data_IF_189632391884
#
_entry.id   IF_189632391884
#
_cell.length_a   1.000
_cell.length_b   1.000
_cell.length_c   1.000
_cell.angle_alpha   90.00
_cell.angle_beta   90.00
_cell.angle_gamma   90.00
#
_symmetry.space_group_name_H-M   'P 1'
#
loop_
_entity.id
_entity.type
_entity.pdbx_description
1 polymer ?
#
# COMPACT_ATOMS: atom_id res chain seq x y z
N UNK A 1 7.55 13.73 4.89
CA UNK A 1 6.71 12.76 4.93
C UNK A 1 5.69 13.91 5.43
N UNK A 2 4.50 14.56 4.56
CA UNK A 2 3.32 15.34 4.96
C UNK A 2 2.68 14.59 6.29
N UNK A 3 1.66 15.65 6.81
CA UNK A 3 0.92 15.20 7.89
C UNK A 3 0.14 13.88 7.18
N UNK A 4 0.09 12.42 7.88
CA UNK A 4 -1.25 11.74 7.40
C UNK A 4 -2.65 11.96 6.88
N UNK A 5 -2.80 13.17 7.67
CA UNK A 5 -4.39 13.88 7.48
C UNK A 5 -4.68 14.79 6.43
N UNK A 6 -3.42 14.81 6.00
CA UNK A 6 -3.16 15.85 4.33
C UNK A 6 -3.12 15.15 3.56
N UNK A 7 -2.92 13.91 3.61
CA UNK A 7 -2.95 12.40 2.40
C UNK A 7 -4.08 12.25 1.72
N UNK A 8 -3.93 11.62 0.83
CA UNK A 8 -5.52 11.29 0.15
C UNK A 8 -4.92 10.39 0.22
N UNK A 9 -5.36 8.70 0.53
CA UNK A 9 -5.05 7.61 0.64
C UNK A 9 -5.69 6.52 -0.04
N UNK A 10 -5.59 5.59 -1.19
CA UNK A 10 -6.47 4.41 -1.72
C UNK A 10 -6.20 3.28 -0.45
N UNK A 11 -7.51 2.75 -0.40
CA UNK A 11 -7.65 1.26 0.37
C UNK A 11 -7.82 0.02 -0.85
N UNK A 12 -7.85 -1.31 -0.55
CA UNK A 12 -8.03 -1.97 -1.24
C UNK A 12 -7.89 -3.20 -0.92
N UNK A 13 -8.57 -4.65 -0.68
CA UNK A 13 -8.25 -5.89 -0.46
C UNK A 13 -8.72 -6.89 -1.10
N UNK A 14 -8.79 -7.98 -0.95
CA UNK A 14 -9.38 -9.31 -1.63
C UNK A 14 -10.37 -9.72 -0.47
N UNK A 15 -11.66 -10.74 -0.79
CA UNK A 15 -12.09 -11.28 0.82
C UNK A 15 -11.71 -11.46 1.86
N UNK A 16 -9.99 -11.71 2.17
CA UNK A 16 -9.23 -12.56 2.96
C UNK A 16 -9.03 -11.12 4.01
N UNK A 17 -8.76 -9.59 3.26
CA UNK A 17 -8.65 -8.66 3.84
C UNK A 17 -9.32 -7.58 4.17
N UNK A 18 -10.58 -8.52 3.59
CA UNK A 18 -11.49 -7.72 3.99
C UNK A 18 -11.77 -6.65 5.86
N UNK A 19 -11.97 -7.65 6.61
CA UNK A 19 -12.40 -7.26 7.87
C UNK A 19 -11.07 -6.67 8.05
N UNK A 20 -8.95 -6.89 7.96
CA UNK A 20 -8.56 -5.33 8.19
C UNK A 20 -8.69 -4.65 7.70
N UNK A 21 -8.92 -4.19 6.30
CA UNK A 21 -9.29 -2.69 5.89
C UNK A 21 -10.49 -2.12 6.19
N UNK A 22 -11.76 -2.82 6.38
CA UNK A 22 -12.52 -1.98 7.55
C UNK A 22 -12.11 -1.21 8.98
N UNK A 23 -11.12 -2.38 9.83
CA UNK A 23 -10.22 -2.19 10.66
C UNK A 23 -9.49 -0.49 10.33
N UNK A 24 -8.61 -0.96 9.26
CA UNK A 24 -7.94 0.41 9.34
C UNK A 24 -8.23 1.72 8.25
N UNK A 25 -9.62 1.23 7.64
CA UNK A 25 -10.39 2.58 7.55
C UNK A 25 -11.08 3.38 8.60
N UNK A 26 -11.23 2.73 9.19
CA UNK A 26 -11.84 3.30 10.42
C UNK A 26 -11.35 4.03 11.23
N UNK A 27 -9.36 3.10 11.38
CA UNK A 27 -8.48 3.80 12.37
C UNK A 27 -7.73 5.01 11.72
N UNK A 28 -7.83 5.30 10.09
CA UNK A 28 -7.28 6.28 9.50
C UNK A 28 -8.64 7.75 9.57
N UNK A 29 -9.96 6.86 9.35
CA UNK A 29 -10.98 8.09 9.07
C UNK A 29 -11.02 8.56 10.90
N UNK A 30 -10.82 8.38 11.83
CA UNK A 30 -10.83 8.87 12.96
C UNK A 30 -9.50 9.82 13.14
N UNK A 31 -8.76 9.55 12.09
CA UNK A 31 -7.39 11.01 11.71
C UNK A 31 -7.77 11.65 11.40
N UNK A 32 -9.04 11.88 10.79
CA UNK A 32 -9.49 12.70 9.51
C UNK A 32 -8.40 12.38 8.12
N UNK A 33 -8.05 11.53 8.06
CA UNK A 33 -7.43 11.12 6.84
C UNK A 33 -8.09 10.80 5.35
N UNK A 34 -8.32 11.45 4.73
CA UNK A 34 -9.05 11.31 3.30
C UNK A 34 -8.81 10.01 2.94
N UNK A 35 -9.79 8.74 2.62
CA UNK A 35 -9.72 7.20 1.86
C UNK A 35 -10.36 7.03 1.33
N UNK A 36 -9.85 6.77 0.00
CA UNK A 36 -10.96 6.13 -0.98
C UNK A 36 -10.67 5.04 -0.88
N UNK A 37 -12.30 4.07 -0.40
CA UNK A 37 -12.06 2.83 -0.75
C UNK A 37 -12.37 2.06 -2.02
N UNK A 38 -10.98 1.53 -2.64
CA UNK A 38 -11.17 0.63 -4.26
C UNK A 38 -11.96 -0.49 -4.10
N UNK A 39 -12.69 -1.29 -2.88
CA UNK A 39 -12.98 -2.58 -2.34
C UNK A 39 -11.95 -3.33 -1.98
N UNK A 40 -12.54 -4.93 -1.30
CA UNK A 40 -14.23 -5.50 -1.54
C UNK A 40 -14.53 -4.84 -0.78
N UNK A 41 -15.92 -5.40 -0.98
CA UNK A 41 -17.27 -4.47 0.05
C UNK A 41 -17.98 -5.79 0.80
N UNK A 42 -17.20 -6.90 0.71
CA UNK A 42 -17.97 -8.00 1.46
C UNK A 42 -16.61 -9.23 1.82
N UNK A 43 -16.78 -10.15 2.51
CA UNK A 43 -16.09 -11.47 2.84
C UNK A 43 -16.12 -12.75 1.53
N UNK A 44 -17.28 -12.36 0.89
CA UNK A 44 -17.86 -13.39 -0.09
C UNK A 44 -16.29 -13.60 -0.88
N UNK A 45 -15.79 -14.69 -1.50
CA UNK A 45 -14.75 -14.87 -2.41
C UNK A 45 -14.55 -13.92 -3.64
N UNK A 46 -13.28 -13.28 -3.77
CA UNK A 46 -13.26 -12.87 -4.87
C UNK A 46 -11.75 -12.62 -5.01
N UNK A 47 -11.67 -12.26 -6.37
CA UNK A 47 -10.63 -11.99 -7.46
C UNK A 47 -9.76 -10.79 -6.89
N UNK A 48 -8.57 -10.81 -6.31
CA UNK A 48 -7.69 -9.65 -5.94
C UNK A 48 -7.11 -8.66 -7.22
N UNK A 49 -7.24 -9.13 -7.94
CA UNK A 49 -6.51 -8.17 -9.24
C UNK A 49 -7.52 -6.98 -9.49
N UNK A 50 -9.16 -7.32 -9.30
CA UNK A 50 -10.35 -6.37 -9.74
C UNK A 50 -10.16 -5.29 -8.59
N UNK A 51 -10.05 -5.25 -7.49
CA UNK A 51 -9.41 -4.24 -6.46
C UNK A 51 -7.94 -3.18 -6.42
N UNK A 52 -6.93 -4.34 -6.87
CA UNK A 52 -5.78 -3.82 -7.06
C UNK A 52 -5.14 -3.16 -7.91
N UNK A 53 -5.96 -3.55 -9.42
CA UNK A 53 -5.37 -2.40 -10.41
C UNK A 53 -6.46 -1.29 -10.40
N UNK A 54 -7.37 -0.65 -9.69
CA UNK A 54 -8.35 0.40 -9.42
C UNK A 54 -7.07 1.24 -8.56
N UNK A 55 -7.14 0.51 -7.53
CA UNK A 55 -5.95 1.26 -6.51
C UNK A 55 -4.57 1.48 -7.47
N UNK A 56 -4.33 0.84 -7.65
CA UNK A 56 -2.64 1.20 -8.85
C UNK A 56 -3.05 2.20 -9.50
N UNK A 57 -3.91 2.38 -10.48
CA UNK A 57 -4.26 3.23 -11.53
C UNK A 57 -4.55 4.55 -10.55
N UNK A 58 -5.08 4.57 -9.50
CA UNK A 58 -5.01 5.82 -8.73
C UNK A 58 -4.23 6.61 -8.07
N UNK A 59 -2.81 5.84 -7.29
CA UNK A 59 -1.87 5.92 -6.87
C UNK A 59 -1.19 6.73 -8.08
N UNK A 60 -1.22 5.68 -9.78
CA UNK A 60 0.00 6.40 -10.81
C UNK A 60 -0.90 7.62 -11.19
N UNK A 61 -2.16 8.02 -11.34
CA UNK A 61 -2.56 9.41 -11.73
C UNK A 61 -2.65 10.17 -10.50
N UNK A 62 -1.89 10.14 -9.75
CA UNK A 62 -1.76 10.79 -8.02
C UNK A 62 -3.72 11.42 -7.35
N UNK A 63 -4.08 10.88 -8.16
CA UNK A 63 -5.90 10.94 -7.66
C UNK A 63 -5.61 10.47 -6.02
N UNK A 64 -4.78 9.31 -5.98
CA UNK A 64 -4.21 9.14 -4.10
C UNK A 64 -2.29 9.30 -4.07
N UNK A 65 -2.44 9.94 -3.20
CA UNK A 65 -0.74 10.12 -2.76
C UNK A 65 0.43 8.61 -2.72
N UNK A 66 -1.12 7.39 -1.51
CA UNK A 66 -0.08 6.75 -1.59
C UNK A 66 -1.51 5.11 -1.62
N UNK A 67 -1.46 4.47 -1.36
CA UNK A 67 -2.28 2.74 -1.72
C UNK A 67 -1.82 2.07 -0.22
N UNK A 68 -3.05 1.21 0.17
CA UNK A 68 -2.67 0.31 1.23
C UNK A 68 -3.30 -0.75 0.43
N UNK A 69 -2.65 -1.83 0.25
CA UNK A 69 -3.06 -3.34 -0.43
C UNK A 69 -3.01 -4.29 0.77
N UNK A 70 -4.09 -4.88 0.65
CA UNK A 70 -4.53 -6.24 1.83
C UNK A 70 -5.02 -7.43 0.59
N UNK A 71 -3.97 -8.68 0.87
CA UNK A 71 -4.48 -10.06 0.76
C UNK A 71 -3.95 -10.83 1.74
N UNK A 72 -4.53 -12.10 1.78
CA UNK A 72 -4.43 -12.86 2.60
C UNK A 72 -2.83 -13.21 3.22
N UNK A 73 -1.93 -13.36 2.15
CA UNK A 73 -0.31 -13.53 2.29
C UNK A 73 0.25 -11.88 1.83
N UNK A 74 -0.35 -10.95 1.08
CA UNK A 74 -0.50 -9.52 0.45
C UNK A 74 0.53 -9.92 -1.22
N UNK A 75 0.99 -11.16 -1.02
CA UNK A 75 1.90 -11.61 -2.38
C UNK A 75 0.90 -11.50 -3.61
N UNK A 76 -0.33 -11.60 -3.79
CA UNK A 76 -0.64 -11.84 -4.88
C UNK A 76 -1.26 -10.15 -5.10
N UNK A 77 -1.47 -9.75 -4.29
CA UNK A 77 -2.02 -8.01 -4.25
C UNK A 77 -0.87 -7.47 -4.81
N UNK A 78 0.07 -7.24 -4.36
CA UNK A 78 1.82 -6.75 -4.59
C UNK A 78 1.99 -7.06 -5.31
N UNK A 79 2.02 -8.53 -5.86
CA UNK A 79 2.38 -8.66 -7.68
C UNK A 79 1.49 -7.88 -8.68
N UNK A 80 0.32 -7.82 -8.97
CA UNK A 80 -0.89 -7.16 -9.84
C UNK A 80 -0.32 -5.37 -9.33
N UNK A 81 -0.18 -5.30 -8.22
CA UNK A 81 0.26 -3.65 -8.38
C UNK A 81 1.43 -3.31 -8.66
N UNK A 82 2.53 -4.21 -8.54
CA UNK A 82 3.43 -4.02 -9.10
C UNK A 82 3.81 -4.08 -10.67
N UNK A 83 3.22 -4.58 -11.53
CA UNK A 83 3.09 -4.37 -13.22
C UNK A 83 2.33 -3.15 -13.17
N UNK A 84 1.98 -2.11 -12.66
CA UNK A 84 1.75 -0.81 -12.81
C UNK A 84 3.56 -0.15 -12.81
N UNK A 85 4.10 0.38 -13.75
CA UNK A 85 5.49 0.91 -13.89
C UNK A 85 5.49 2.14 -12.85
N UNK A 86 4.49 2.99 -12.30
CA UNK A 86 4.76 3.63 -11.49
C UNK A 86 4.36 3.35 -9.72
N UNK A 87 4.05 2.31 -9.70
CA UNK A 87 3.60 1.53 -8.80
C UNK A 87 5.16 0.61 -7.60
N UNK A 88 5.14 1.26 -6.54
CA UNK A 88 6.04 -0.13 -6.14
C UNK A 88 5.49 -0.41 -4.54
N UNK A 89 5.21 -1.44 -4.56
CA UNK A 89 4.51 -2.04 -3.21
C UNK A 89 5.24 -2.98 -2.55
N UNK A 90 5.60 -2.69 -1.58
CA UNK A 90 6.07 -3.46 -0.70
C UNK A 90 5.08 -4.22 0.35
N UNK A 91 5.70 -5.50 0.16
CA UNK A 91 4.91 -6.44 1.48
C UNK A 91 6.18 -5.85 2.99
N UNK A 92 5.04 -5.75 4.11
CA UNK A 92 5.57 -5.25 5.00
C UNK A 92 5.15 -6.39 6.20
N UNK A 93 5.45 -7.08 7.18
CA UNK A 93 4.96 -8.19 8.42
C UNK A 93 5.20 -7.68 9.31
N UNK A 94 6.11 -6.50 9.50
CA UNK A 94 6.92 -5.76 10.46
C UNK A 94 7.30 -4.39 10.33
N UNK A 95 7.04 -3.05 11.44
CA UNK A 95 7.48 -2.04 11.17
C UNK A 95 8.67 -1.72 10.40
N UNK A 96 9.50 -2.37 11.15
CA UNK A 96 10.71 -1.80 10.27
C UNK A 96 10.99 -1.89 8.83
N UNK A 97 10.16 -3.13 8.34
CA UNK A 97 10.23 -3.41 6.77
C UNK A 97 9.41 -2.05 6.44
N UNK A 98 8.81 -1.55 6.94
CA UNK A 98 7.17 -0.58 6.49
C UNK A 98 8.57 1.26 6.48
N UNK A 99 9.47 1.16 7.67
CA UNK A 99 10.75 2.08 7.41
C UNK A 99 11.04 1.97 6.40
N UNK A 100 11.83 0.75 6.05
CA UNK A 100 12.98 0.64 4.96
C UNK A 100 11.96 0.95 3.88
N UNK A 101 10.86 0.08 3.43
CA UNK A 101 10.41 0.27 2.31
C UNK A 101 9.95 2.11 2.06
N UNK A 102 9.84 2.87 2.61
CA UNK A 102 9.85 4.14 2.39
C UNK A 102 11.22 4.84 2.34
N UNK A 103 12.20 4.67 3.18
CA UNK A 103 13.10 5.72 3.38
C UNK A 103 14.19 4.75 2.23
N UNK A 104 14.24 3.66 1.88
CA UNK A 104 15.22 2.89 0.52
C UNK A 104 14.59 2.97 -0.58
N UNK A 105 13.35 2.82 -0.61
CA UNK A 105 12.25 2.32 -1.74
C UNK A 105 11.31 3.24 -2.37
N UNK A 106 11.40 4.37 -2.08
CA UNK A 106 10.10 5.40 -1.79
C UNK A 106 8.86 4.50 -2.53
N UNK A 107 8.44 3.30 -1.25
CA UNK A 107 7.59 3.16 -1.63
C UNK A 107 5.93 3.74 -2.22
N UNK A 108 5.67 3.68 -2.55
CA UNK A 108 4.03 4.22 -2.72
C UNK A 108 2.46 3.41 -2.65
N UNK A 109 2.41 2.31 -2.12
CA UNK A 109 1.66 0.92 -1.75
C UNK A 109 2.64 0.14 -0.68
N UNK A 110 1.58 0.52 0.32
CA UNK A 110 2.08 -0.53 1.22
C UNK A 110 1.13 -1.77 1.43
N UNK A 111 1.69 -2.99 1.43
CA UNK A 111 0.95 -4.54 0.96
C UNK A 111 1.00 -4.86 2.56
N UNK A 112 -0.14 -5.58 2.82
CA UNK A 112 -0.11 -6.12 4.44
C UNK A 112 -0.96 -7.37 4.13
N UNK A 113 0.11 -8.23 5.22
CA UNK A 113 -0.72 -10.09 5.05
C UNK A 113 -1.42 -10.01 5.98
N UNK A 114 -3.22 -9.73 5.73
CA UNK A 114 -3.86 -9.89 7.00
C UNK A 114 -3.78 -11.46 7.52
N UNK A 115 -3.64 -12.17 7.08
CA UNK A 115 -3.80 -13.90 7.50
C UNK A 115 -2.40 -13.85 8.70
N UNK A 116 -1.47 -12.87 8.59
CA UNK A 116 -0.07 -13.09 9.29
C UNK A 116 -0.21 -12.15 10.46
N UNK A 117 -0.87 -11.40 10.59
CA UNK A 117 -0.61 -9.97 11.26
C UNK A 117 -1.94 -9.91 11.98
N UNK A 118 -1.46 -9.18 13.36
CA UNK A 118 -2.81 -8.69 13.69
C UNK A 118 -2.89 -7.35 13.30
N UNK A 119 -4.26 -6.36 14.17
CA UNK A 119 -5.01 -5.32 13.64
C UNK A 119 -3.99 -4.42 14.04
N UNK A 120 -3.53 -4.74 15.79
CA UNK A 120 -2.67 -3.86 15.80
C UNK A 120 -0.85 -3.46 16.07
N UNK A 121 -0.57 -4.94 15.02
CA UNK A 121 0.51 -5.01 14.24
C UNK A 121 0.29 -3.92 12.76
N UNK A 122 -1.03 -3.81 12.26
CA UNK A 122 -0.78 -3.20 10.99
C UNK A 122 -1.20 -1.98 11.44
N UNK A 123 -1.50 -1.16 12.69
CA UNK A 123 -1.88 0.21 12.84
C UNK A 123 -0.24 0.55 12.94
N UNK A 124 0.79 -0.51 13.50
CA UNK A 124 2.14 -0.22 13.95
C UNK A 124 2.68 0.30 12.49
N UNK A 125 2.68 -0.91 11.85
CA UNK A 125 3.44 -0.64 10.29
C UNK A 125 2.96 0.16 8.93
N UNK A 126 1.49 0.81 9.59
CA UNK A 126 1.08 2.08 9.17
C UNK A 126 1.53 3.05 9.25
N UNK A 127 1.57 3.41 10.90
CA UNK A 127 1.90 4.63 11.55
C UNK A 127 3.25 4.72 11.05
N UNK A 128 4.40 3.75 10.88
CA UNK A 128 5.65 3.67 10.72
C UNK A 128 6.06 4.10 8.87
N UNK A 129 5.37 3.43 8.28
CA UNK A 129 5.32 3.83 7.11
C UNK A 129 4.65 5.41 6.96
N UNK A 130 3.76 5.85 7.29
CA UNK A 130 3.60 6.91 6.82
C UNK A 130 3.68 8.27 7.58
N UNK A 131 4.91 7.73 8.52
CA UNK A 131 6.09 8.66 9.00
C UNK A 131 7.58 8.88 8.87
N UNK A 132 7.69 7.92 7.96
CA UNK A 132 9.46 7.72 7.51
C UNK A 132 9.57 8.27 6.14
N UNK A 133 10.44 9.07 5.74
CA UNK A 133 11.03 9.64 4.57
C UNK A 133 11.56 9.07 4.36
N UNK A 134 11.98 9.77 2.58
CA UNK A 134 12.55 9.20 1.77
C UNK A 134 13.58 9.47 2.12
N UNK A 135 15.00 8.75 1.87
CA UNK A 135 17.06 9.13 2.01
C UNK A 135 17.18 9.47 1.08
N UNK A 136 16.76 9.53 -0.66
CA UNK A 136 17.30 9.58 -1.67
C UNK A 136 18.31 8.78 -2.08
N UNK A 137 19.74 10.09 -2.67
CA UNK A 137 21.11 9.68 -2.86
C UNK A 137 20.88 8.48 -4.02
N UNK A 138 21.82 7.48 -3.30
CA UNK A 138 21.87 6.10 -3.64
C UNK A 138 20.68 5.22 -4.39
N UNK A 139 19.78 5.13 -3.89
CA UNK A 139 18.63 4.91 -3.71
C UNK A 139 17.62 4.98 -4.64
N UNK A 140 17.54 6.54 -5.43
CA UNK A 140 16.60 7.12 -6.17
C UNK A 140 17.22 6.65 -7.61
N UNK A 141 18.77 6.30 -7.62
CA UNK A 141 19.34 5.53 -8.81
C UNK A 141 18.89 3.71 -8.79
N UNK A 142 18.36 3.58 -7.69
CA UNK A 142 18.52 2.20 -7.96
C UNK A 142 16.46 1.92 -8.38
N UNK A 143 15.76 2.71 -7.71
CA UNK A 143 14.41 3.10 -7.67
C UNK A 143 14.16 3.22 -9.76
N UNK A 144 15.01 4.28 -10.08
CA UNK A 144 14.97 4.52 -11.26
C UNK A 144 15.23 3.51 -12.69
N UNK A 145 15.97 2.52 -11.93
CA UNK A 145 15.86 0.79 -12.76
C UNK A 145 14.66 0.25 -12.32
N UNK A 146 13.91 0.32 -11.32
CA UNK A 146 12.94 -0.95 -11.28
C UNK A 146 11.74 -1.00 -12.27
N UNK A 147 11.73 0.28 -12.72
CA UNK A 147 10.42 0.04 -14.22
C UNK A 147 10.78 -0.45 -15.65
N UNK A 148 10.45 -1.13 -16.25
CA UNK A 148 10.86 -2.30 -17.30
C UNK A 148 10.77 -1.38 -18.23
N UNK A 149 11.79 -0.62 -19.38
CA UNK A 149 12.01 -0.55 -20.40
C UNK A 149 11.69 -1.28 -21.52
N UNK A 150 11.65 -0.62 -23.17
CA UNK A 150 11.41 -1.13 -23.52
C UNK A 150 12.75 -0.84 -24.75
N UNK A 151 13.91 -0.74 -24.43
CA UNK A 151 15.36 -0.31 -24.78
C UNK A 151 15.80 -1.37 -24.79
N UNK A 152 16.84 -1.93 -26.08
CA UNK A 152 17.11 -2.81 -26.18
C UNK A 152 18.88 -2.75 -25.99
#
# INVERSE_FOLDING_TARGET
MKPINLLHLGIASDHAGYQLKEALKNYLEEKQVNVYDFGTYSEESCDYPDFAHPLANAVEKGTCDFGIAICGSANGISMTVNKHQGCRAAICWKHELAALARQHNNANVLSLPARFISVEEAKEILDTFFSSDFEGGRHQRRIDKIPVTNEE
#
